data_IF_005828479073
#
_entry.id   IF_005828479073
#
_cell.length_a   1.000
_cell.length_b   1.000
_cell.length_c   1.000
_cell.angle_alpha   90.00
_cell.angle_beta   90.00
_cell.angle_gamma   90.00
#
_symmetry.space_group_name_H-M   'P 1'
#
loop_
_entity.id
_entity.type
_entity.pdbx_description
1 polymer ?
#
# COMPACT_ATOMS: atom_id res chain seq x y z
N UNK A 1 -19.79 -14.73 -18.26
CA UNK A 1 -18.66 -15.25 -18.95
C UNK A 1 -17.85 -16.63 -18.51
N UNK A 2 -17.60 -16.36 -17.27
CA UNK A 2 -16.89 -17.71 -16.28
C UNK A 2 -17.94 -18.83 -16.37
N UNK A 3 -19.01 -19.01 -16.37
CA UNK A 3 -20.07 -20.16 -16.95
C UNK A 3 -20.15 -20.70 -18.22
N UNK A 4 -19.25 -19.90 -19.23
CA UNK A 4 -19.79 -20.01 -20.50
C UNK A 4 -17.86 -20.42 -20.87
N UNK A 5 -16.88 -20.73 -20.13
CA UNK A 5 -15.51 -20.75 -20.51
C UNK A 5 -14.96 -19.83 -21.28
N UNK A 6 -15.94 -18.31 -21.21
CA UNK A 6 -15.26 -17.13 -22.19
C UNK A 6 -14.19 -16.09 -21.52
N UNK A 7 -13.32 -16.30 -22.26
CA UNK A 7 -12.01 -15.28 -21.48
C UNK A 7 -12.45 -13.87 -21.81
N UNK A 8 -12.80 -13.26 -19.90
CA UNK A 8 -13.08 -11.87 -19.93
C UNK A 8 -12.08 -11.01 -19.14
N UNK A 9 -11.65 -9.62 -19.52
CA UNK A 9 -11.24 -8.89 -18.81
C UNK A 9 -12.25 -7.83 -18.33
N UNK A 10 -12.11 -7.68 -16.88
CA UNK A 10 -13.04 -6.44 -16.27
C UNK A 10 -11.86 -5.01 -15.80
N UNK A 11 -12.38 -4.06 -16.62
CA UNK A 11 -11.34 -3.00 -16.27
C UNK A 11 -12.14 -2.09 -15.37
N UNK A 12 -11.57 -2.88 -13.61
CA UNK A 12 -11.67 -2.56 -12.40
C UNK A 12 -10.93 -1.73 -12.23
N UNK A 13 -11.08 -0.47 -11.72
CA UNK A 13 -10.12 0.35 -11.26
C UNK A 13 -9.89 -0.49 -9.53
N UNK A 14 -9.26 -1.57 -9.62
CA UNK A 14 -8.15 -1.88 -8.58
C UNK A 14 -7.45 -0.45 -8.04
N UNK A 15 -7.66 -0.23 -6.92
CA UNK A 15 -6.74 0.92 -6.81
C UNK A 15 -5.77 0.01 -6.12
N UNK A 16 -4.53 0.46 -6.69
CA UNK A 16 -3.02 0.13 -6.01
C UNK A 16 -3.32 0.53 -4.47
N UNK A 17 -3.83 1.27 -3.92
CA UNK A 17 -4.32 1.70 -2.75
C UNK A 17 -4.40 0.70 -1.46
N UNK A 18 -5.43 -0.68 -2.46
CA UNK A 18 -5.71 -1.93 -1.91
C UNK A 18 -4.74 -2.92 -1.37
N UNK A 19 -3.60 -2.87 -2.17
CA UNK A 19 -2.56 -3.35 -2.42
C UNK A 19 -1.38 -3.51 -0.95
N UNK A 20 -1.27 -4.62 -0.07
CA UNK A 20 -0.64 -4.46 0.61
C UNK A 20 0.90 -4.03 0.92
N UNK A 21 1.04 -3.97 -0.09
CA UNK A 21 2.91 -3.10 -0.55
C UNK A 21 2.45 -2.26 -0.46
N UNK A 22 1.54 -1.28 -0.95
CA UNK A 22 1.22 0.29 -1.00
C UNK A 22 0.47 0.53 0.42
N UNK A 23 0.17 -0.48 1.17
CA UNK A 23 -0.46 0.13 2.40
C UNK A 23 0.82 0.06 3.21
N UNK A 24 1.74 -1.03 3.07
CA UNK A 24 3.16 -1.29 4.02
C UNK A 24 3.75 0.44 3.77
N UNK A 25 3.99 0.81 2.62
CA UNK A 25 4.66 2.04 2.57
C UNK A 25 3.89 3.22 3.34
N UNK A 26 2.41 3.02 3.29
CA UNK A 26 2.01 4.18 3.39
C UNK A 26 1.98 4.18 5.13
N UNK A 27 1.59 2.57 5.56
CA UNK A 27 1.61 2.57 7.10
C UNK A 27 2.99 3.04 7.85
N UNK A 28 4.27 2.59 7.30
CA UNK A 28 5.29 3.32 7.46
C UNK A 28 5.62 4.54 7.40
N UNK A 29 5.09 5.27 6.85
CA UNK A 29 5.33 6.88 6.80
C UNK A 29 4.09 7.43 7.84
N UNK A 30 2.90 6.70 8.25
CA UNK A 30 2.26 7.47 8.94
C UNK A 30 2.31 6.74 10.61
N UNK A 31 3.28 5.74 10.97
CA UNK A 31 3.59 4.98 11.69
C UNK A 31 4.80 6.35 12.22
N UNK A 32 5.35 6.86 11.74
CA UNK A 32 6.19 7.96 12.02
C UNK A 32 5.67 9.22 12.07
N UNK A 33 4.61 9.68 11.46
CA UNK A 33 3.79 10.90 11.64
C UNK A 33 2.98 10.75 13.23
N UNK A 34 2.14 9.31 13.23
CA UNK A 34 1.55 9.74 14.49
C UNK A 34 2.76 8.77 15.72
N UNK A 35 3.75 9.35 15.76
CA UNK A 35 4.64 8.82 16.57
C UNK A 35 4.75 7.36 17.47
N UNK A 36 4.26 6.34 16.35
CA UNK A 36 4.44 5.44 16.74
C UNK A 36 3.62 4.85 17.69
N UNK A 37 1.81 5.48 17.83
CA UNK A 37 0.89 5.02 18.43
C UNK A 37 0.63 3.59 18.23
N UNK A 38 -0.18 2.74 18.83
CA UNK A 38 -0.28 1.73 19.22
C UNK A 38 -1.31 1.11 17.79
N UNK A 39 -2.07 1.77 17.12
CA UNK A 39 -3.04 1.73 16.01
C UNK A 39 -1.65 1.75 14.63
N UNK A 40 -0.93 2.91 14.76
CA UNK A 40 -0.02 2.79 13.02
C UNK A 40 0.81 1.77 13.55
N UNK A 41 1.76 1.33 14.65
CA UNK A 41 2.40 -0.02 14.73
C UNK A 41 1.76 -0.63 13.78
N UNK A 42 0.52 -1.14 14.50
CA UNK A 42 0.05 -2.40 14.45
C UNK A 42 -0.95 -2.28 12.83
N UNK A 43 -1.18 -1.22 12.28
CA UNK A 43 -1.58 -1.08 11.16
C UNK A 43 -0.33 -1.71 9.84
N UNK A 44 1.04 -1.08 10.54
CA UNK A 44 1.66 -1.86 9.90
C UNK A 44 2.76 -2.95 9.46
N UNK A 45 2.59 -3.63 10.93
CA UNK A 45 2.67 -4.65 10.83
C UNK A 45 1.85 -6.07 10.00
N UNK A 46 0.40 -5.19 10.81
CA UNK A 46 -0.34 -6.12 9.95
C UNK A 46 -0.57 -6.33 7.95
N UNK A 47 -0.06 -5.48 8.03
CA UNK A 47 0.21 -5.61 6.25
C UNK A 47 1.29 -7.22 6.07
N UNK A 48 1.67 -7.61 7.06
CA UNK A 48 2.12 -8.95 6.66
C UNK A 48 3.19 -8.85 5.99
N UNK A 49 4.33 -7.66 5.55
CA UNK A 49 5.35 -7.68 4.87
C UNK A 49 6.49 -6.83 5.56
N UNK A 50 6.28 -6.62 7.24
CA UNK A 50 7.71 -6.89 7.82
C UNK A 50 8.63 -8.22 8.21
N UNK A 51 9.45 -7.73 9.29
CA UNK A 51 10.19 -8.85 10.03
C UNK A 51 9.83 -9.63 10.61
N UNK A 52 8.48 -9.14 11.33
CA UNK A 52 7.70 -10.29 12.10
C UNK A 52 6.14 -11.29 11.02
N UNK A 53 6.75 -12.22 11.49
CA UNK A 53 5.73 -13.33 11.16
C UNK A 53 4.10 -12.53 12.08
N UNK A 54 3.03 -13.28 11.25
CA UNK A 54 1.57 -13.29 11.83
C UNK A 54 1.04 -13.47 13.48
N UNK A 55 2.02 -14.79 13.93
CA UNK A 55 2.01 -15.29 15.04
C UNK A 55 2.60 -13.99 15.92
N UNK A 56 4.11 -13.76 15.17
CA UNK A 56 5.05 -12.49 16.45
C UNK A 56 4.44 -11.53 16.63
N UNK A 57 3.52 -11.43 15.45
CA UNK A 57 2.66 -9.57 15.71
C UNK A 57 1.86 -9.65 16.29
N UNK A 58 1.12 -10.58 16.76
CA UNK A 58 -0.29 -11.34 17.74
C UNK A 58 0.24 -11.06 19.05
N UNK A 59 1.86 -12.15 18.83
CA UNK A 59 2.25 -11.81 20.65
C UNK A 59 2.73 -10.25 20.88
N UNK A 60 3.46 -9.61 20.27
CA UNK A 60 4.01 -8.68 20.54
C UNK A 60 2.95 -7.74 20.66
N UNK A 61 2.13 -7.80 19.88
CA UNK A 61 0.19 -7.05 19.97
C UNK A 61 -0.57 -7.10 21.57
N UNK A 62 -0.36 -8.52 22.15
CA UNK A 62 -0.89 -8.55 23.17
C UNK A 62 -0.06 -7.84 24.35
N UNK A 63 1.32 -7.76 23.94
CA UNK A 63 1.97 -7.14 25.49
C UNK A 63 2.06 -5.99 25.38
N UNK A 64 2.06 -5.29 24.12
CA UNK A 64 1.76 -3.89 23.77
C UNK A 64 0.82 -2.89 24.69
N UNK A 65 -0.33 -3.60 24.18
CA UNK A 65 -1.15 -3.75 24.54
C UNK A 65 -2.00 -3.56 26.25
N UNK A 66 -1.50 -4.58 27.01
CA UNK A 66 -1.33 -4.63 28.11
C UNK A 66 -0.32 -3.92 28.76
N UNK A 67 0.16 -3.34 27.98
CA UNK A 67 1.11 -2.71 29.31
C UNK A 67 1.23 -1.15 28.66
N UNK A 68 0.37 -0.58 27.38
CA UNK A 68 0.59 0.68 27.23
C UNK A 68 1.57 1.26 26.16
N UNK A 69 2.05 0.28 25.63
CA UNK A 69 3.81 0.44 24.70
C UNK A 69 3.21 1.69 23.98
N UNK A 70 4.14 2.99 24.27
CA UNK A 70 4.32 3.72 23.12
C UNK A 70 5.36 4.77 22.49
N UNK A 71 5.31 4.89 21.37
CA UNK A 71 6.43 5.92 21.39
C UNK A 71 7.76 5.15 20.89
N UNK A 72 8.35 5.73 19.35
CA UNK A 72 9.67 4.49 19.24
C UNK A 72 10.88 4.05 20.49
N UNK A 73 11.16 5.27 21.06
CA UNK A 73 11.87 5.10 22.47
C UNK A 73 11.63 3.65 23.39
N UNK A 74 9.87 3.84 23.58
CA UNK A 74 9.64 2.11 24.26
C UNK A 74 10.01 1.08 23.69
N UNK A 75 10.14 1.21 21.89
CA UNK A 75 10.75 0.14 21.69
C UNK A 75 11.92 -0.29 21.81
N UNK A 76 12.67 0.83 21.62
CA UNK A 76 14.30 1.14 22.15
C UNK A 76 14.74 0.55 22.88
N UNK A 77 14.13 0.41 24.37
CA UNK A 77 14.41 0.34 25.94
C UNK A 77 13.99 -1.25 26.10
N UNK A 78 14.48 -2.17 26.55
CA UNK A 78 14.31 -3.56 27.24
C UNK A 78 13.48 -3.54 28.08
N UNK A 79 12.10 -4.34 27.52
CA UNK A 79 10.74 -5.06 28.66
C UNK A 79 11.07 -5.60 29.52
N UNK A 80 10.90 -5.10 30.43
CA UNK A 80 11.13 -6.04 31.54
C UNK A 80 9.94 -6.30 32.73
N UNK A 81 8.87 -5.87 32.66
CA UNK A 81 7.30 -5.65 33.16
C UNK A 81 6.90 -6.84 32.38
N UNK A 82 5.97 -7.96 33.60
CA UNK A 82 5.32 -8.85 33.03
C UNK A 82 3.55 -8.54 33.21
N UNK A 83 2.59 -8.93 32.88
CA UNK A 83 1.29 -8.70 33.13
C UNK A 83 0.66 -9.70 33.09
N UNK A 84 -0.81 -9.54 33.80
CA UNK A 84 -1.42 -10.74 34.82
C UNK A 84 -1.60 -11.84 33.18
N UNK A 85 -0.99 -13.05 33.07
CA UNK A 85 -1.39 -13.92 31.73
C UNK A 85 0.17 -14.14 30.83
N UNK A 86 1.17 -13.32 31.56
CA UNK A 86 2.39 -13.57 30.78
C UNK A 86 3.26 -14.37 31.32
N UNK A 87 4.20 -15.47 31.56
CA UNK A 87 4.34 -16.13 32.54
C UNK A 87 6.26 -14.95 32.02
N UNK A 88 6.97 -15.15 33.03
CA UNK A 88 8.38 -14.62 33.23
C UNK A 88 9.28 -14.80 31.92
N UNK A 89 9.43 -15.98 32.02
CA UNK A 89 10.52 -16.99 30.56
C UNK A 89 9.70 -15.99 29.34
N UNK A 90 8.59 -15.93 28.96
CA UNK A 90 8.05 -15.23 28.13
C UNK A 90 8.30 -13.97 27.48
N UNK A 91 8.87 -13.22 29.06
CA UNK A 91 9.19 -11.33 28.74
C UNK A 91 10.74 -11.38 27.42
N UNK A 92 11.53 -12.43 28.09
CA UNK A 92 12.95 -12.26 26.85
C UNK A 92 12.13 -12.58 25.32
N UNK A 93 11.72 -13.32 25.14
CA UNK A 93 10.89 -13.78 23.49
C UNK A 93 10.28 -12.54 23.74
N UNK A 94 9.31 -11.91 23.80
CA UNK A 94 9.07 -10.67 23.45
C UNK A 94 10.27 -9.47 23.56
N UNK A 95 11.21 -8.97 24.30
CA UNK A 95 12.23 -8.86 23.75
C UNK A 95 13.30 -9.14 22.31
N UNK A 96 13.01 -10.75 21.91
CA UNK A 96 13.70 -10.59 20.61
C UNK A 96 12.75 -9.97 19.44
N UNK A 97 11.14 -9.75 19.88
CA UNK A 97 10.55 -9.56 18.74
C UNK A 97 10.47 -7.88 18.98
N UNK A 98 10.36 -7.10 19.84
CA UNK A 98 10.88 -6.01 19.70
C UNK A 98 12.17 -5.56 19.10
N UNK A 99 13.19 -6.02 19.50
CA UNK A 99 14.84 -6.03 18.66
C UNK A 99 14.83 -6.13 17.73
N UNK A 100 14.06 -6.83 16.98
CA UNK A 100 13.71 -7.23 15.49
C UNK A 100 12.95 -6.07 15.52
N UNK A 101 11.96 -6.09 15.28
CA UNK A 101 10.75 -4.98 14.39
C UNK A 101 11.85 -3.38 15.64
N UNK A 102 12.35 -3.09 16.22
CA UNK A 102 13.01 -1.66 16.66
C UNK A 102 14.47 -1.74 15.41
N UNK A 103 15.18 -2.61 15.18
CA UNK A 103 15.96 -2.84 14.26
C UNK A 103 15.40 -2.46 12.83
N UNK A 104 14.18 -2.64 12.49
CA UNK A 104 13.72 -2.63 11.06
C UNK A 104 13.19 -1.23 10.78
N UNK A 105 12.54 -0.58 11.93
CA UNK A 105 12.01 0.45 11.87
C UNK A 105 12.93 1.82 12.15
N UNK A 106 13.88 1.58 13.23
CA UNK A 106 14.68 2.86 13.82
C UNK A 106 15.02 3.48 12.77
N UNK A 107 16.60 2.88 11.80
CA UNK A 107 16.91 3.62 10.66
C UNK A 107 16.05 4.63 9.98
N UNK A 108 14.75 3.98 9.32
CA UNK A 108 13.69 4.59 8.53
C UNK A 108 13.18 5.59 9.51
N UNK A 109 12.65 5.87 10.36
CA UNK A 109 11.86 6.75 11.55
C UNK A 109 13.22 7.66 11.77
N UNK A 110 14.43 7.30 12.04
CA UNK A 110 15.71 8.31 12.19
C UNK A 110 15.83 8.98 11.07
N UNK A 111 15.93 8.67 9.75
CA UNK A 111 15.37 9.15 8.33
C UNK A 111 14.57 10.45 7.79
N UNK A 112 13.27 9.73 8.10
CA UNK A 112 11.89 10.45 8.51
C UNK A 112 11.83 11.93 9.47
N UNK A 113 12.58 11.84 10.16
CA UNK A 113 11.79 12.94 11.44
C UNK A 113 12.95 13.92 11.01
N UNK A 114 13.97 14.09 9.95
CA UNK A 114 14.72 14.96 9.60
C UNK A 114 14.44 16.18 9.51
N UNK A 115 14.41 17.52 9.99
CA UNK A 115 13.80 18.67 9.85
C UNK A 115 14.21 19.24 7.98
N UNK A 116 15.18 18.86 7.80
CA UNK A 116 15.86 19.54 6.49
C UNK A 116 15.85 18.22 5.57
N UNK A 117 15.12 16.98 5.75
CA UNK A 117 15.57 16.05 4.71
C UNK A 117 14.95 16.51 3.29
N UNK A 118 15.49 16.65 2.27
CA UNK A 118 14.90 16.46 1.04
C UNK A 118 14.00 15.16 0.36
N UNK A 119 13.15 15.45 -0.73
CA UNK A 119 12.08 14.59 -0.88
C UNK A 119 12.83 13.13 -1.40
N UNK A 120 13.84 13.57 -1.78
CA UNK A 120 15.50 12.48 -3.15
C UNK A 120 15.33 11.25 -1.41
N UNK A 121 15.77 12.13 -0.20
CA UNK A 121 16.51 11.55 1.51
C UNK A 121 15.41 10.42 1.84
N UNK A 122 13.86 11.11 1.84
CA UNK A 122 12.64 10.15 2.94
C UNK A 122 12.42 9.38 1.11
N UNK A 123 12.49 9.15 0.31
CA UNK A 123 12.25 8.22 -0.96
C UNK A 123 13.12 7.45 -0.66
N UNK A 124 14.64 7.69 -0.36
CA UNK A 124 15.62 6.57 -0.55
C UNK A 124 15.19 5.68 0.78
N UNK A 125 14.86 6.56 1.68
CA UNK A 125 14.49 6.00 3.17
C UNK A 125 13.62 4.97 3.06
N UNK A 126 12.65 5.08 2.39
CA UNK A 126 11.66 4.50 2.06
C UNK A 126 11.42 3.11 1.17
N UNK A 127 12.21 3.49 0.33
CA UNK A 127 12.94 2.26 -0.61
C UNK A 127 14.25 1.21 0.02
N UNK A 128 14.69 1.86 1.29
CA UNK A 128 15.28 0.75 1.86
C UNK A 128 14.87 0.55 2.72
N UNK A 129 13.83 0.81 2.73
CA UNK A 129 12.59 0.19 4.22
C UNK A 129 12.07 -1.27 3.27
N UNK A 130 11.83 -0.81 1.80
CA UNK A 130 10.92 -2.00 1.50
C UNK A 130 12.57 -3.02 0.64
N UNK A 131 13.53 -2.41 0.63
CA UNK A 131 14.67 -3.83 0.20
C UNK A 131 14.88 -4.18 1.37
N UNK A 132 15.09 -3.78 2.84
CA UNK A 132 15.59 -4.26 4.10
C UNK A 132 14.81 -5.85 4.31
N UNK A 133 13.02 -5.28 3.84
CA UNK A 133 12.13 -6.50 3.82
C UNK A 133 11.73 -6.95 3.28
N UNK A 134 12.85 -7.53 2.03
CA UNK A 134 13.13 -8.29 0.83
C UNK A 134 11.78 -7.99 0.08
N UNK A 135 11.10 -7.10 -0.38
CA UNK A 135 9.87 -6.80 -0.50
C UNK A 135 9.57 -7.37 -1.97
N UNK A 136 10.35 -7.31 -3.16
CA UNK A 136 10.39 -8.03 -4.31
C UNK A 136 10.28 -9.29 -4.14
N UNK A 137 10.76 -9.89 -3.37
CA UNK A 137 10.91 -11.58 -3.21
C UNK A 137 9.22 -11.62 -2.47
N UNK A 138 8.85 -10.98 -1.50
CA UNK A 138 7.92 -11.57 -1.00
C UNK A 138 6.62 -11.41 -2.13
N UNK A 139 6.63 -10.41 -2.80
CA UNK A 139 5.14 -9.89 -3.86
C UNK A 139 5.59 -11.14 -4.97
N UNK A 140 6.65 -11.94 -5.02
CA UNK A 140 6.70 -13.25 -6.26
C UNK A 140 6.51 -14.38 -5.26
N UNK A 141 6.73 -14.47 -4.68
CA UNK A 141 6.18 -15.71 -3.56
C UNK A 141 4.49 -15.66 -3.50
N UNK A 142 3.84 -14.57 -3.45
CA UNK A 142 2.71 -13.91 -3.33
C UNK A 142 2.17 -13.96 -4.90
N UNK A 143 2.81 -13.71 -5.87
CA UNK A 143 2.44 -14.24 -7.43
C UNK A 143 2.31 -15.63 -7.65
N UNK A 144 2.94 -16.18 -7.08
CA UNK A 144 2.78 -17.72 -7.28
C UNK A 144 2.09 -18.36 -6.41
N UNK A 145 1.70 -18.09 -5.33
CA UNK A 145 0.51 -18.34 -4.74
C UNK A 145 -0.59 -18.21 -5.11
N UNK A 146 -0.75 -17.23 -5.90
CA UNK A 146 -2.10 -17.09 -6.77
C UNK A 146 -2.02 -17.62 -7.74
N UNK A 147 -1.47 -17.95 -8.55
CA UNK A 147 -0.81 -18.56 -9.92
C UNK A 147 -1.37 -20.04 -9.51
N UNK A 148 -0.44 -20.71 -8.47
CA UNK A 148 -1.14 -22.04 -8.10
C UNK A 148 -2.56 -22.11 -7.90
N UNK A 149 -3.12 -21.36 -7.01
CA UNK A 149 -4.44 -21.09 -7.13
C UNK A 149 -5.79 -20.85 -8.27
N UNK A 150 -5.02 -20.85 -9.22
CA UNK A 150 -5.95 -20.23 -10.78
C UNK A 150 -6.40 -18.46 -10.51
N UNK A 151 -5.67 -17.75 -9.31
CA UNK A 151 -6.14 -16.41 -9.12
C UNK A 151 -5.79 -15.79 -10.27
N UNK A 152 -5.53 -15.96 -11.56
CA UNK A 152 -4.23 -14.79 -12.33
C UNK A 152 -4.69 -13.58 -12.46
N UNK A 153 -5.76 -13.23 -11.87
CA UNK A 153 -5.77 -11.78 -11.83
C UNK A 153 -5.10 -11.05 -10.32
N UNK A 154 -5.16 -11.75 -10.01
CA UNK A 154 -4.27 -11.30 -8.41
C UNK A 154 -2.54 -11.54 -8.38
N UNK A 155 -2.22 -12.68 -9.45
CA UNK A 155 -1.22 -13.01 -10.06
C UNK A 155 -0.62 -12.06 -10.67
N UNK A 156 -0.81 -11.42 -11.65
CA UNK A 156 -0.70 -10.59 -12.39
C UNK A 156 -0.69 -8.85 -11.84
N UNK A 157 -1.27 -8.36 -10.77
CA UNK A 157 -1.24 -7.53 -10.06
C UNK A 157 -0.36 -7.65 -8.98
N UNK A 158 0.33 -8.62 -8.78
CA UNK A 158 1.57 -9.02 -7.96
C UNK A 158 2.61 -8.57 -8.35
N UNK A 159 2.63 -9.09 -10.10
CA UNK A 159 3.58 -9.35 -10.94
C UNK A 159 3.71 -7.97 -11.40
N UNK A 160 2.71 -6.66 -11.53
CA UNK A 160 3.27 -5.33 -11.46
C UNK A 160 3.24 -4.49 -10.64
N UNK A 161 2.68 -4.53 -9.68
CA UNK A 161 3.11 -3.73 -8.53
C UNK A 161 4.13 -2.99 -8.03
N UNK A 162 4.83 -4.13 -7.85
CA UNK A 162 6.51 -3.42 -7.98
C UNK A 162 6.99 -2.20 -8.64
N UNK A 163 7.00 -2.54 -9.64
CA UNK A 163 7.39 -1.60 -10.69
C UNK A 163 6.61 -0.53 -10.83
N UNK A 164 5.20 -0.57 -10.50
CA UNK A 164 4.26 0.69 -10.68
C UNK A 164 4.83 1.85 -9.73
N UNK A 165 5.12 1.11 -7.90
CA UNK A 165 5.73 1.86 -6.99
C UNK A 165 6.81 2.25 -7.11
N UNK A 166 7.92 1.80 -8.09
CA UNK A 166 9.32 2.42 -7.87
C UNK A 166 9.06 3.33 -8.95
N UNK A 167 8.40 3.01 -10.04
CA UNK A 167 8.49 4.25 -11.50
C UNK A 167 7.62 5.45 -10.78
N UNK A 168 6.45 5.37 -9.91
CA UNK A 168 6.00 6.53 -8.34
C UNK A 168 7.11 7.11 -7.75
N UNK A 169 7.74 6.40 -7.37
CA UNK A 169 8.55 6.65 -6.17
C UNK A 169 10.03 7.57 -7.45
N UNK A 170 10.68 6.82 -8.40
CA UNK A 170 11.73 7.52 -9.32
C UNK A 170 10.85 8.78 -9.93
N UNK A 171 9.82 9.11 -10.29
CA UNK A 171 8.94 10.29 -10.81
C UNK A 171 8.70 11.34 -9.76
N UNK A 172 8.65 11.20 -8.09
CA UNK A 172 8.53 11.75 -7.22
C UNK A 172 9.78 12.66 -7.13
N UNK A 173 10.82 12.14 -7.01
CA UNK A 173 12.31 12.09 -7.32
C UNK A 173 12.63 12.76 -8.55
N UNK A 174 12.47 12.39 -9.45
CA UNK A 174 12.67 13.56 -10.54
C UNK A 174 12.39 14.37 -10.31
N UNK A 175 10.77 15.00 -10.35
CA UNK A 175 10.16 16.29 -9.95
C UNK A 175 10.57 16.70 -8.96
N UNK A 176 10.81 16.71 -7.89
CA UNK A 176 10.48 17.02 -6.07
C UNK A 176 11.80 16.76 -5.44
N UNK A 177 12.79 15.75 -5.81
CA UNK A 177 13.61 15.27 -4.96
C UNK A 177 15.03 16.47 -4.81
N UNK A 178 14.80 17.73 -4.77
CA UNK A 178 15.62 18.42 -4.48
C UNK A 178 15.09 19.01 -2.95
N UNK A 179 13.83 19.61 -3.61
CA UNK A 179 12.68 19.97 -2.24
C UNK A 179 12.83 19.53 -0.77
N UNK A 180 12.19 20.57 0.13
CA UNK A 180 12.36 20.36 0.96
C UNK A 180 11.05 20.69 1.73
N UNK A 181 10.79 19.83 2.66
CA UNK A 181 9.40 19.47 3.08
C UNK A 181 8.94 18.88 4.44
N UNK A 182 7.84 19.18 4.85
CA UNK A 182 7.46 18.48 6.10
C UNK A 182 7.22 16.93 5.98
N UNK A 183 7.42 16.23 7.10
CA UNK A 183 6.56 14.67 5.94
C UNK A 183 5.22 14.56 6.16
N UNK A 184 4.60 15.74 6.79
CA UNK A 184 2.88 15.45 6.79
C UNK A 184 3.08 15.75 5.08
N UNK A 185 3.44 16.97 4.30
CA UNK A 185 3.62 17.23 2.94
C UNK A 185 3.94 16.09 2.28
N UNK A 186 5.27 15.39 2.39
CA UNK A 186 5.75 14.23 1.90
C UNK A 186 4.57 12.78 1.88
N UNK A 187 3.72 12.98 3.02
CA UNK A 187 3.10 12.10 2.95
C UNK A 187 1.62 12.32 2.32
N UNK A 188 1.14 13.50 1.68
CA UNK A 188 -0.01 13.59 0.73
C UNK A 188 0.65 13.80 -0.13
N UNK A 189 1.99 13.95 -1.12
CA UNK A 189 2.30 13.77 -2.37
C UNK A 189 2.17 12.62 -2.55
N UNK A 190 2.72 11.57 -1.67
CA UNK A 190 3.05 9.96 -1.63
C UNK A 190 1.35 9.59 -1.77
N UNK A 191 0.36 9.81 -1.12
CA UNK A 191 -1.51 9.79 -0.82
C UNK A 191 -1.96 10.18 -2.69
N UNK A 192 -1.44 11.24 -3.09
CA UNK A 192 -1.91 11.53 -4.25
C UNK A 192 -1.15 10.52 -5.34
N UNK A 193 -0.03 10.81 -5.42
CA UNK A 193 0.79 9.74 -6.45
C UNK A 193 0.36 8.02 -6.54
N UNK A 194 -0.01 7.46 -5.01
CA UNK A 194 -0.81 6.50 -5.37
C UNK A 194 -2.01 6.04 -5.54
N UNK A 195 -2.80 7.65 -5.28
CA UNK A 195 -4.76 7.26 -5.90
C UNK A 195 -4.36 7.53 -7.30
N UNK A 196 -3.40 8.43 -8.10
CA UNK A 196 -3.21 8.54 -9.56
C UNK A 196 -2.75 7.31 -10.08
N UNK A 197 -1.79 6.46 -9.70
CA UNK A 197 -0.64 4.85 -10.24
C UNK A 197 -1.88 4.08 -10.40
N UNK A 198 -3.42 4.39 -9.71
CA UNK A 198 -4.40 3.39 -9.89
C UNK A 198 -4.93 3.18 -11.30
N UNK A 199 -4.61 4.39 -12.15
CA UNK A 199 -5.20 4.09 -13.24
C UNK A 199 -4.19 2.64 -14.40
N UNK A 200 -3.51 2.55 -14.46
CA UNK A 200 -2.50 1.68 -14.81
C UNK A 200 -2.33 0.21 -15.32
N UNK A 201 -3.54 -0.78 -14.39
CA UNK A 201 -3.40 -1.90 -14.68
C UNK A 201 -3.62 -2.46 -16.15
N UNK A 202 -2.43 -2.86 -17.33
CA UNK A 202 -2.68 -3.00 -18.89
C UNK A 202 -3.48 -4.43 -19.05
N UNK A 203 -4.70 -4.57 -19.65
CA UNK A 203 -5.11 -6.12 -19.84
C UNK A 203 -4.15 -7.23 -20.45
N UNK A 204 -3.97 -8.49 -20.06
CA UNK A 204 -3.06 -9.24 -19.61
C UNK A 204 -3.33 -9.43 -21.37
N UNK A 205 -4.56 -9.77 -22.31
CA UNK A 205 -4.26 -10.86 -23.48
C UNK A 205 -5.18 -10.05 -24.67
N UNK A 206 -4.77 -10.44 -25.73
CA UNK A 206 -5.66 -9.80 -27.18
C UNK A 206 -6.78 -10.64 -27.47
N UNK A 207 -7.59 -11.57 -27.23
CA UNK A 207 -8.24 -12.49 -27.32
C UNK A 207 -8.98 -12.90 -26.18
N UNK A 208 -9.94 -11.28 -25.72
CA UNK A 208 -11.16 -11.53 -24.83
C UNK A 208 -11.84 -10.36 -24.73
N UNK A 209 -13.10 -10.99 -23.83
CA UNK A 209 -14.03 -10.04 -23.95
C UNK A 209 -13.64 -8.81 -22.81
N UNK A 210 -13.14 -7.12 -23.60
CA UNK A 210 -13.35 -6.32 -22.64
C UNK A 210 -14.03 -5.33 -21.76
N UNK A 211 -14.83 -5.95 -20.16
CA UNK A 211 -15.75 -4.86 -19.75
C UNK A 211 -15.26 -3.66 -18.99
N UNK A 212 -15.71 -2.52 -19.79
CA UNK A 212 -14.84 -1.47 -18.97
C UNK A 212 -16.17 -0.25 -18.87
N UNK A 213 -15.35 0.90 -18.03
CA UNK A 213 -16.36 1.86 -17.88
C UNK A 213 -15.95 2.75 -19.23
N UNK A 214 -17.24 3.91 -19.78
CA UNK A 214 -17.58 4.29 -20.59
C UNK A 214 -16.79 5.43 -20.50
N UNK A 215 -16.10 6.05 -19.35
CA UNK A 215 -15.67 7.55 -19.32
C UNK A 215 -13.97 6.64 -18.97
N UNK A 216 -13.21 5.53 -19.04
CA UNK A 216 -12.19 5.80 -18.37
C UNK A 216 -11.64 4.39 -19.73
N UNK A 217 -12.22 3.42 -20.05
CA UNK A 217 -11.85 2.57 -20.61
C UNK A 217 -11.41 2.94 -22.25
N UNK A 218 -10.06 3.11 -22.40
CA UNK A 218 -9.78 3.19 -23.65
C UNK A 218 -9.45 1.90 -24.68
N UNK A 219 -10.72 1.70 -25.43
CA UNK A 219 -10.95 0.86 -26.41
C UNK A 219 -9.74 0.74 -27.17
N UNK A 220 -9.00 0.20 -27.84
CA UNK A 220 -8.63 -0.03 -29.13
C UNK A 220 -8.48 -0.97 -29.93
N UNK A 221 -8.60 -1.03 -31.11
CA UNK A 221 -8.76 -2.37 -32.04
C UNK A 221 -10.17 -3.03 -31.54
N UNK A 222 -11.04 -2.72 -31.58
CA UNK A 222 -12.56 -3.79 -31.10
C UNK A 222 -13.00 -3.72 -32.36
N UNK A 223 -13.57 -5.17 -32.29
CA UNK A 223 -14.19 -5.35 -33.80
C UNK A 223 -15.90 -5.41 -33.58
N UNK A 224 -16.33 -5.59 -31.56
CA UNK A 224 -17.79 -5.45 -31.86
C UNK A 224 -17.60 -4.34 -29.93
N UNK A 225 -19.32 -3.63 -30.05
CA UNK A 225 -19.22 -2.90 -28.84
C UNK A 225 -20.60 -2.89 -28.93
N UNK A 226 -20.46 -3.88 -27.06
CA UNK A 226 -22.29 -3.39 -26.64
C UNK A 226 -22.01 -2.71 -25.46
N UNK A 227 -22.71 -1.93 -25.85
CA UNK A 227 -22.90 -0.58 -25.01
C UNK A 227 -24.12 -1.02 -23.79
N UNK A 228 -24.05 -1.19 -22.78
CA UNK A 228 -24.85 -2.07 -21.89
C UNK A 228 -25.48 -0.93 -20.80
N UNK A 229 -26.39 -0.82 -19.87
CA UNK A 229 -26.98 0.12 -18.76
C UNK A 229 -27.20 1.71 -19.63
N UNK A 230 -27.79 1.64 -21.11
CA UNK A 230 -27.93 2.92 -21.61
C UNK A 230 -29.76 3.12 -20.81
N UNK A 231 -29.50 4.26 -19.82
CA UNK A 231 -30.96 4.40 -19.25
C UNK A 231 -30.76 6.39 -19.67
N UNK A 232 -32.14 6.39 -19.86
CA UNK A 232 -32.15 8.16 -19.80
C UNK A 232 -31.49 8.40 -18.26
N UNK A 233 -31.12 9.57 -18.13
CA UNK A 233 -30.66 10.36 -17.47
C UNK A 233 -28.85 9.86 -16.51
N UNK A 234 -28.77 8.44 -17.27
CA UNK A 234 -27.53 7.77 -16.95
C UNK A 234 -26.64 8.24 -17.96
N UNK A 235 -27.02 8.16 -19.00
CA UNK A 235 -26.19 8.09 -20.42
C UNK A 235 -26.98 8.67 -21.62
N UNK A 236 -26.87 9.90 -21.59
CA UNK A 236 -25.82 11.44 -21.14
C UNK A 236 -26.27 11.68 -20.10
N UNK A 237 -25.43 12.40 -18.80
CA UNK A 237 -25.40 12.43 -17.90
C UNK A 237 -26.19 13.80 -18.25
N UNK A 238 -27.53 14.12 -17.85
CA UNK A 238 -27.99 15.21 -17.77
C UNK A 238 -27.06 16.52 -16.57
N UNK A 239 -26.02 17.40 -16.87
CA UNK A 239 -25.50 18.14 -15.74
C UNK A 239 -26.66 18.90 -15.80
N UNK A 240 -26.76 18.70 -14.12
CA UNK A 240 -27.49 19.83 -13.25
C UNK A 240 -27.01 20.92 -13.42
N UNK A 241 -27.48 21.92 -14.43
CA UNK A 241 -26.50 23.12 -14.94
C UNK A 241 -26.56 23.67 -13.53
N UNK A 242 -25.17 24.22 -13.12
CA UNK A 242 -24.91 24.99 -12.11
C UNK A 242 -23.94 26.19 -13.22
N UNK A 243 -24.55 25.90 -14.36
CA UNK A 243 -23.52 27.61 -14.51
C UNK A 243 -24.01 29.12 -14.41
N UNK A 244 -23.14 29.96 -13.94
CA UNK A 244 -23.03 30.93 -13.65
C UNK A 244 -23.72 32.14 -14.13
N UNK A 245 -24.01 31.62 -16.06
CA UNK A 245 -24.72 32.10 -16.59
C UNK A 245 -25.93 31.13 -17.08
N UNK A 246 -27.35 31.95 -16.88
CA UNK A 246 -28.43 31.03 -17.54
C UNK A 246 -28.46 31.57 -19.25
N UNK A 247 -28.58 30.60 -20.02
CA UNK A 247 -28.94 30.94 -21.02
C UNK A 247 -30.32 31.62 -21.45
N UNK A 248 -30.44 33.23 -21.84
CA UNK A 248 -31.18 33.53 -22.43
C UNK A 248 -31.68 33.12 -23.75
#
# INVERSE_FOLDING_TARGET
>A
FEKCGVPYFVDEKHSVLMNPFVEFLRAAIEMVVQSFSYESVFRYLRCGLSSLDREETDAMENYVLALGIRGLKAYGEAWTRGYRGIKPDEVPQRNLLREKFYAEVQPFAEQMKKKDATVRERTEALYALAVQNRMQEKLEERRQQFEERGQEAFAKEYSQIYGIVMELLDKIVEVLGEEKMTLAEYQEILEAGFAEASGGIIPPTTDQVLIGDNERSRLKDIRVLFFVGVNDGLIPRHDAGGGILSEY
#
